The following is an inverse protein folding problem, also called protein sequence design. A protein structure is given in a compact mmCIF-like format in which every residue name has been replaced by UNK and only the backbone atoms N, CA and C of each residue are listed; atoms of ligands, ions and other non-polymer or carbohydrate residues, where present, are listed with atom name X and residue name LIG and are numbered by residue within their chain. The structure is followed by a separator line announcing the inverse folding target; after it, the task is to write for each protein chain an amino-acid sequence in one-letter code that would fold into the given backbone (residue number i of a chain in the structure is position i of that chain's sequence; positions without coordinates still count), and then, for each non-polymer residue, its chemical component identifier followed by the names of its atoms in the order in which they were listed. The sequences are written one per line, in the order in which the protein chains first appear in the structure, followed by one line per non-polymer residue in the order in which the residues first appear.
data_IF_761667432754
#
_entry.id   IF_761667432754
#
_cell.length_a   1.000
_cell.length_b   1.000
_cell.length_c   1.000
_cell.angle_alpha   90.00
_cell.angle_beta   90.00
_cell.angle_gamma   90.00
#
_symmetry.space_group_name_H-M   'P 1'
#
loop_
_entity.id
_entity.type
_entity.pdbx_description
1 polymer ?
#
# COMPACT_ATOMS: atom_id res chain seq x y z
N UNK A 1 -11.93 -25.74 -44.41
CA UNK A 1 -12.02 -25.60 -43.18
C UNK A 1 -13.18 -26.69 -42.10
N UNK A 2 -12.69 -27.59 -41.17
CA UNK A 2 -13.71 -28.96 -40.88
C UNK A 2 -13.72 -27.81 -39.25
N UNK A 3 -15.49 -27.79 -39.46
CA UNK A 3 -15.40 -27.67 -37.94
C UNK A 3 -15.52 -28.97 -36.97
N UNK A 4 -14.71 -28.15 -35.51
CA UNK A 4 -14.50 -28.88 -34.46
C UNK A 4 -15.91 -28.90 -33.89
N UNK A 5 -16.74 -29.98 -33.80
CA UNK A 5 -18.24 -30.16 -32.95
C UNK A 5 -17.46 -30.53 -31.58
N UNK A 6 -17.19 -29.56 -30.42
CA UNK A 6 -16.90 -30.35 -28.97
C UNK A 6 -17.78 -31.11 -28.44
N UNK A 7 -18.03 -32.10 -28.12
CA UNK A 7 -19.28 -33.02 -27.34
C UNK A 7 -19.44 -32.07 -26.31
N UNK A 8 -20.79 -32.12 -25.83
CA UNK A 8 -21.07 -31.77 -23.97
C UNK A 8 -21.33 -32.87 -23.64
N UNK A 9 -20.63 -33.73 -23.34
CA UNK A 9 -21.30 -34.99 -22.40
C UNK A 9 -20.24 -35.32 -21.93
N UNK A 10 -19.04 -34.53 -20.95
CA UNK A 10 -18.54 -34.94 -19.27
C UNK A 10 -17.79 -33.83 -18.34
N UNK A 11 -18.70 -32.97 -18.05
CA UNK A 11 -18.48 -31.82 -17.23
C UNK A 11 -20.07 -32.03 -16.23
N UNK A 12 -20.41 -33.14 -16.26
CA UNK A 12 -21.07 -33.30 -14.96
C UNK A 12 -20.53 -34.76 -14.23
N UNK A 13 -19.61 -34.55 -12.87
CA UNK A 13 -19.40 -35.13 -12.06
C UNK A 13 -17.91 -34.78 -11.52
N UNK A 14 -17.81 -33.66 -11.20
CA UNK A 14 -16.48 -33.49 -10.17
C UNK A 14 -16.57 -32.15 -9.33
N UNK A 15 -17.29 -32.43 -7.93
CA UNK A 15 -17.32 -31.79 -7.32
C UNK A 15 -15.74 -31.01 -6.84
N UNK A 16 -15.40 -30.31 -6.75
CA UNK A 16 -13.70 -29.96 -6.82
C UNK A 16 -13.71 -29.07 -5.55
N UNK A 17 -13.51 -30.03 -4.33
CA UNK A 17 -14.05 -28.75 -2.95
C UNK A 17 -12.74 -28.11 -2.74
N UNK A 18 -12.96 -26.37 -2.79
CA UNK A 18 -12.41 -25.57 -2.95
C UNK A 18 -11.07 -25.66 -1.73
N UNK A 19 -11.40 -26.59 -0.56
CA UNK A 19 -10.14 -26.96 0.51
C UNK A 19 -9.56 -27.72 -0.38
N UNK A 20 -9.16 -28.36 -1.00
CA UNK A 20 -8.38 -29.06 -1.55
C UNK A 20 -7.42 -28.38 -2.44
N UNK A 21 -8.13 -27.00 -3.00
CA UNK A 21 -7.22 -26.39 -4.37
C UNK A 21 -6.08 -25.58 -3.42
N UNK A 22 -6.39 -25.20 -2.07
CA UNK A 22 -5.58 -24.53 -1.23
C UNK A 22 -4.87 -25.15 -1.19
N UNK A 23 -4.51 -26.56 -0.41
CA UNK A 23 -3.84 -27.84 -0.48
C UNK A 23 -3.17 -28.17 -0.94
N UNK A 24 -3.46 -27.82 -2.34
CA UNK A 24 -2.04 -28.54 -3.66
C UNK A 24 -1.09 -27.07 -3.94
N UNK A 25 -1.51 -26.57 -3.81
CA UNK A 25 0.07 -25.41 -3.79
C UNK A 25 0.93 -25.28 -2.34
N UNK A 26 0.79 -26.14 -1.75
CA UNK A 26 1.79 -26.42 -0.19
C UNK A 26 2.42 -28.06 -0.40
N UNK A 27 2.77 -28.35 -1.28
CA UNK A 27 3.61 -29.61 -1.09
C UNK A 27 4.74 -29.73 -0.17
N UNK A 28 4.68 -28.92 0.95
CA UNK A 28 6.09 -28.73 1.76
C UNK A 28 5.37 -28.51 3.18
N UNK A 29 3.98 -28.88 3.25
CA UNK A 29 2.61 -28.52 4.43
C UNK A 29 2.45 -29.60 5.23
N UNK A 30 3.46 -31.12 5.10
CA UNK A 30 2.29 -32.37 5.37
C UNK A 30 3.08 -32.36 6.67
N UNK A 31 4.06 -31.43 7.07
CA UNK A 31 4.64 -31.92 8.80
C UNK A 31 3.87 -30.84 9.67
N UNK A 32 3.08 -29.95 9.04
CA UNK A 32 3.08 -28.44 9.84
C UNK A 32 1.32 -28.31 10.65
N UNK A 33 0.45 -29.70 10.01
CA UNK A 33 -1.02 -29.35 10.08
C UNK A 33 -1.08 -29.60 11.66
N UNK A 34 -0.56 -30.13 12.46
CA UNK A 34 -1.21 -30.31 13.83
C UNK A 34 -0.12 -28.93 14.77
N UNK A 35 1.05 -28.13 13.86
CA UNK A 35 1.71 -26.96 14.36
C UNK A 35 0.70 -25.76 14.17
N UNK A 36 0.02 -25.63 12.88
CA UNK A 36 -0.52 -24.73 12.79
C UNK A 36 -1.97 -24.82 13.62
N UNK A 37 -2.52 -25.93 13.54
CA UNK A 37 -3.40 -25.71 14.45
C UNK A 37 -3.55 -25.68 16.32
N UNK A 38 -2.43 -25.99 16.48
CA UNK A 38 -1.67 -25.50 17.92
C UNK A 38 -1.78 -23.98 17.91
N UNK A 39 -0.87 -23.24 16.63
CA UNK A 39 -0.82 -22.18 16.64
C UNK A 39 -2.07 -21.31 16.37
N UNK A 40 -2.91 -21.43 15.42
CA UNK A 40 -4.42 -21.07 15.92
C UNK A 40 -4.65 -21.31 17.29
N UNK A 41 -4.94 -22.26 17.88
CA UNK A 41 -5.38 -22.28 19.17
C UNK A 41 -4.89 -21.63 20.15
N UNK A 42 -3.35 -21.38 20.19
CA UNK A 42 -2.93 -20.38 21.01
C UNK A 42 -2.83 -18.84 20.70
N UNK A 43 -3.15 -18.32 19.54
CA UNK A 43 -3.83 -17.02 19.31
C UNK A 43 -5.01 -16.53 19.87
N UNK A 44 -5.97 -17.66 20.34
CA UNK A 44 -7.42 -17.22 20.61
C UNK A 44 -7.14 -16.98 22.37
N UNK A 45 -6.00 -16.72 22.86
CA UNK A 45 -5.78 -16.02 24.36
C UNK A 45 -4.96 -14.99 24.39
N UNK A 46 -4.47 -14.40 23.50
CA UNK A 46 -3.77 -13.14 23.26
C UNK A 46 -4.15 -11.99 23.35
N UNK A 47 -4.22 -11.17 24.10
CA UNK A 47 -4.63 -9.97 23.84
C UNK A 47 -4.74 -9.33 22.47
N UNK A 48 -5.66 -8.61 22.13
CA UNK A 48 -5.96 -8.10 20.56
C UNK A 48 -4.97 -7.05 20.45
N UNK A 49 -4.22 -6.71 19.57
CA UNK A 49 -3.49 -5.81 18.86
C UNK A 49 -4.06 -4.44 19.11
N UNK A 50 -3.63 -3.41 19.83
CA UNK A 50 -4.51 -1.91 19.86
C UNK A 50 -3.78 -1.41 18.73
N UNK A 51 -4.33 -0.92 17.27
CA UNK A 51 -4.00 0.12 16.48
C UNK A 51 -4.29 1.15 16.67
N UNK A 52 -3.36 2.58 17.18
CA UNK A 52 -3.73 3.56 17.27
C UNK A 52 -3.66 4.26 15.97
N UNK A 53 -4.80 5.23 15.52
CA UNK A 53 -4.39 5.90 13.95
C UNK A 53 -4.45 6.96 14.32
N UNK A 54 -3.57 8.06 13.51
CA UNK A 54 -3.21 9.01 13.44
C UNK A 54 -3.98 9.76 12.16
N UNK A 55 -4.82 10.68 12.46
CA UNK A 55 -5.57 11.58 11.39
C UNK A 55 -6.32 10.95 10.68
N UNK A 56 -7.67 11.54 10.41
CA UNK A 56 -9.24 11.22 9.67
C UNK A 56 -9.57 12.00 8.91
N UNK A 57 -8.37 13.55 8.48
CA UNK A 57 -8.40 14.29 7.92
C UNK A 57 -7.55 14.98 6.74
N UNK A 58 -7.75 15.65 6.20
CA UNK A 58 -6.36 16.08 5.19
C UNK A 58 -6.41 17.35 5.19
N UNK A 59 -5.08 18.19 5.42
CA UNK A 59 -5.13 19.47 5.78
C UNK A 59 -6.47 20.31 6.66
N UNK A 60 -6.75 19.67 7.59
CA UNK A 60 -7.94 19.65 8.39
C UNK A 60 -9.59 19.36 8.03
N UNK A 61 -9.45 19.05 6.63
CA UNK A 61 -10.64 18.53 6.03
C UNK A 61 -11.33 16.70 6.24
N UNK A 62 -12.33 16.77 6.98
CA UNK A 62 -12.30 15.27 6.57
C UNK A 62 -12.07 14.47 5.49
N UNK A 63 -11.53 13.26 5.96
CA UNK A 63 -10.80 12.08 4.43
C UNK A 63 -12.66 11.71 4.16
N UNK A 64 -13.37 12.40 3.35
CA UNK A 64 -14.56 12.42 2.71
C UNK A 64 -14.75 11.69 1.10
N UNK A 65 -14.04 11.97 0.59
CA UNK A 65 -13.67 10.92 -0.68
C UNK A 65 -11.86 9.60 -0.74
N UNK A 66 -11.09 10.75 -0.56
CA UNK A 66 -9.60 9.78 -0.83
C UNK A 66 -9.05 9.56 0.32
N UNK A 67 -9.69 9.34 1.66
CA UNK A 67 -8.65 9.05 2.73
C UNK A 67 -7.87 7.53 2.78
N UNK A 68 -7.20 7.26 3.21
CA UNK A 68 -6.30 5.97 3.04
C UNK A 68 -6.49 5.49 4.60
N UNK A 69 -7.27 6.68 5.74
CA UNK A 69 -7.79 5.76 7.20
C UNK A 69 -8.76 4.66 7.24
N UNK A 70 -9.64 5.49 6.89
CA UNK A 70 -11.06 5.04 6.45
C UNK A 70 -11.00 3.58 5.91
N UNK A 71 -10.51 3.39 4.58
CA UNK A 71 -10.50 2.28 3.81
C UNK A 71 -9.68 1.27 4.75
N UNK A 72 -8.74 1.51 5.29
CA UNK A 72 -7.80 0.57 6.00
C UNK A 72 -8.10 -0.06 7.18
N UNK A 73 -8.92 0.92 8.27
CA UNK A 73 -9.24 1.19 9.21
C UNK A 73 -10.17 -0.32 9.55
N UNK A 74 -10.99 -0.47 8.67
CA UNK A 74 -12.34 -1.82 8.33
C UNK A 74 -11.27 -2.76 8.54
N UNK A 75 -10.04 -3.20 8.52
CA UNK A 75 -9.12 -4.53 8.43
C UNK A 75 -8.62 -4.85 9.55
N UNK A 76 -8.71 -3.42 10.54
CA UNK A 76 -8.44 -3.79 11.94
C UNK A 76 -9.59 -3.53 13.19
N UNK A 77 -10.81 -3.03 12.69
CA UNK A 77 -11.49 -3.06 13.68
C UNK A 77 -12.54 -3.99 13.68
N UNK A 78 -13.59 -4.52 14.47
CA UNK A 78 -14.03 -5.91 14.20
C UNK A 78 -15.73 -5.23 14.02
N UNK A 79 -16.03 -4.87 14.09
CA UNK A 79 -17.35 -3.33 13.73
C UNK A 79 -17.41 -2.33 12.97
N UNK A 80 -17.91 -2.26 11.76
CA UNK A 80 -18.55 -1.04 11.54
C UNK A 80 -19.61 -0.36 11.73
N UNK A 81 -19.82 0.57 11.43
CA UNK A 81 -21.05 1.55 11.69
C UNK A 81 -21.50 1.96 10.07
N UNK A 82 -22.11 1.17 9.31
CA UNK A 82 -22.45 1.94 7.85
C UNK A 82 -23.68 2.99 7.81
N UNK A 83 -24.16 3.22 9.17
CA UNK A 83 -24.76 4.42 9.21
C UNK A 83 -24.35 5.70 9.21
N UNK A 84 -23.28 5.34 10.19
CA UNK A 84 -22.03 6.34 10.49
C UNK A 84 -21.01 6.71 9.12
N UNK A 85 -20.58 5.59 7.98
CA UNK A 85 -20.28 5.28 7.29
C UNK A 85 -20.84 6.66 6.13
N UNK A 86 -22.18 6.28 6.18
CA UNK A 86 -22.87 7.04 4.92
C UNK A 86 -23.20 8.28 5.85
N UNK A 87 -23.22 8.80 6.47
CA UNK A 87 -23.42 9.89 7.34
C UNK A 87 -21.63 11.00 6.76
N UNK A 88 -21.18 10.47 6.75
CA UNK A 88 -19.49 11.23 7.15
C UNK A 88 -18.67 10.71 5.89
N UNK A 89 -18.81 9.59 4.91
CA UNK A 89 -18.18 9.39 3.86
C UNK A 89 -19.30 10.31 2.54
N UNK A 90 -18.53 10.45 1.32
CA UNK A 90 -18.95 10.86 -0.10
C UNK A 90 -19.36 9.48 -0.73
N UNK A 91 -20.14 9.38 -1.65
CA UNK A 91 -20.56 8.00 -2.46
C UNK A 91 -19.47 6.92 -3.28
N UNK A 92 -18.44 7.33 -3.34
CA UNK A 92 -17.66 6.69 -3.77
C UNK A 92 -16.96 5.57 -2.92
N UNK A 93 -16.25 6.14 -1.83
CA UNK A 93 -16.37 5.33 -0.06
C UNK A 93 -17.63 4.41 0.36
N UNK A 94 -18.84 5.22 0.39
CA UNK A 94 -19.86 4.28 0.53
C UNK A 94 -20.05 3.22 -0.43
N UNK A 95 -19.73 3.19 -1.64
CA UNK A 95 -20.00 2.61 -2.53
C UNK A 95 -18.91 1.01 -2.00
N UNK A 96 -17.53 1.58 -1.92
CA UNK A 96 -16.77 0.62 -1.53
C UNK A 96 -16.80 -0.59 -0.15
N UNK A 97 -16.92 0.40 0.83
CA UNK A 97 -17.64 -0.25 1.95
C UNK A 97 -18.97 -1.75 1.50
N UNK A 98 -19.98 -0.88 1.00
CA UNK A 98 -21.40 -1.59 0.65
C UNK A 98 -20.71 -2.70 -0.23
N UNK A 99 -20.11 -2.62 -1.31
CA UNK A 99 -19.26 -4.20 -1.57
C UNK A 99 -18.37 -4.90 -0.97
N UNK A 100 -17.94 -4.60 -0.09
CA UNK A 100 -17.22 -4.98 0.92
C UNK A 100 -17.79 -5.94 1.46
N UNK A 101 -18.74 -5.91 2.51
CA UNK A 101 -19.78 -6.04 3.33
C UNK A 101 -20.82 -6.82 2.14
N UNK A 102 -21.09 -7.13 0.83
CA UNK A 102 -22.08 -7.56 0.29
C UNK A 102 -21.31 -9.03 -0.11
N UNK A 103 -20.04 -8.68 -0.36
CA UNK A 103 -18.72 -9.80 -1.28
C UNK A 103 -18.16 -10.41 -0.02
N UNK A 104 -19.23 -11.46 0.59
CA UNK A 104 -18.68 -12.51 1.62
C UNK A 104 -17.52 -13.28 0.61
N UNK A 105 -17.33 -13.77 -0.22
CA UNK A 105 -16.99 -15.06 -0.80
C UNK A 105 -15.28 -14.57 -0.95
N UNK A 106 -15.08 -13.85 -0.98
CA UNK A 106 -13.32 -12.92 -1.24
C UNK A 106 -12.44 -12.73 0.34
N UNK A 107 -13.11 -12.26 1.51
CA UNK A 107 -11.97 -11.58 2.32
C UNK A 107 -12.34 -12.25 3.54
N UNK A 108 -13.51 -12.23 4.17
CA UNK A 108 -14.20 -12.18 5.08
C UNK A 108 -13.40 -13.67 5.80
N UNK A 109 -12.80 -14.52 5.36
CA UNK A 109 -12.27 -15.56 6.25
C UNK A 109 -11.08 -15.14 6.99
N UNK A 110 -10.82 -13.71 6.96
CA UNK A 110 -9.51 -12.99 8.33
C UNK A 110 -9.85 -11.49 8.07
N UNK A 111 -11.14 -11.03 8.13
CA UNK A 111 -11.50 -9.84 8.56
C UNK A 111 -12.23 -9.78 10.13
N UNK A 112 -12.44 -8.75 10.75
CA UNK A 112 -10.98 -8.45 11.19
C UNK A 112 -10.40 -9.48 11.19
N UNK A 113 -8.82 -8.52 11.21
CA UNK A 113 -7.61 -9.36 11.17
C UNK A 113 -7.65 -9.83 12.34
N UNK A 114 -7.63 -11.36 12.82
CA UNK A 114 -7.46 -12.02 13.75
C UNK A 114 -6.66 -11.59 15.44
N UNK A 115 -7.37 -11.19 16.15
CA UNK A 115 -6.89 -10.12 16.98
C UNK A 115 -6.61 -8.78 16.91
N UNK A 116 -6.97 -8.18 16.31
CA UNK A 116 -6.63 -6.91 16.37
C UNK A 116 -7.89 -5.94 16.60
N UNK A 117 -7.37 -4.66 16.84
CA UNK A 117 -8.24 -3.44 16.71
C UNK A 117 -7.68 -2.46 17.09
N UNK A 118 -8.69 -1.05 16.46
CA UNK A 118 -8.41 0.22 16.54
C UNK A 118 -8.85 0.53 18.19
N UNK A 119 -7.92 1.19 18.92
CA UNK A 119 -7.83 1.74 20.14
C UNK A 119 -8.22 3.06 20.07
N UNK A 120 -7.57 3.68 19.65
CA UNK A 120 -7.95 5.19 19.29
C UNK A 120 -7.51 5.80 18.12
N UNK A 121 -8.16 6.98 18.38
CA UNK A 121 -7.91 8.09 17.21
C UNK A 121 -7.68 9.33 18.30
N UNK A 122 -6.39 10.13 16.97
CA UNK A 122 -5.92 11.05 17.04
C UNK A 122 -6.06 11.85 15.76
N UNK A 123 -6.52 13.10 16.21
CA UNK A 123 -6.74 14.04 14.58
C UNK A 123 -6.41 15.50 15.23
N UNK A 124 -5.87 16.69 14.72
CA UNK A 124 -5.93 17.44 15.17
C UNK A 124 -7.41 18.31 14.61
N UNK A 125 -8.07 18.19 13.95
CA UNK A 125 -9.51 18.20 13.43
C UNK A 125 -10.31 17.57 14.56
N UNK A 126 -10.78 17.43 15.76
CA UNK A 126 -12.02 17.12 16.59
C UNK A 126 -13.16 16.58 16.12
N UNK A 127 -13.47 17.25 14.68
CA UNK A 127 -14.83 16.79 14.17
C UNK A 127 -14.51 15.39 13.38
N UNK A 128 -13.24 15.34 12.94
CA UNK A 128 -12.96 14.46 12.03
C UNK A 128 -12.48 13.17 12.77
N UNK A 129 -12.05 13.11 14.27
CA UNK A 129 -11.77 12.46 15.12
C UNK A 129 -13.07 12.19 15.26
N UNK A 130 -14.25 12.56 15.88
CA UNK A 130 -15.24 12.18 16.20
C UNK A 130 -16.43 11.51 15.51
N UNK A 131 -15.95 12.21 14.10
CA UNK A 131 -17.17 11.19 13.16
C UNK A 131 -16.04 9.84 12.61
N UNK A 132 -14.44 9.76 13.18
CA UNK A 132 -14.03 8.64 12.60
C UNK A 132 -14.84 7.23 13.76
N UNK A 133 -15.12 7.82 15.17
CA UNK A 133 -14.98 6.79 16.30
C UNK A 133 -16.50 6.81 15.90
N UNK A 134 -16.97 7.18 15.65
CA UNK A 134 -18.50 7.26 15.47
C UNK A 134 -18.57 6.17 14.03
N UNK A 135 -17.46 5.70 13.22
CA UNK A 135 -17.58 4.74 12.37
C UNK A 135 -16.96 3.92 12.63
N UNK A 136 -16.41 3.49 13.61
CA UNK A 136 -15.63 2.16 14.04
C UNK A 136 -16.19 2.33 15.70
N UNK A 137 -17.64 1.73 16.35
CA UNK A 137 -17.52 1.60 17.45
C UNK A 137 -16.15 0.97 18.47
N UNK A 138 -16.43 1.95 19.83
CA UNK A 138 -15.26 1.42 21.04
C UNK A 138 -14.47 2.08 20.69
N UNK A 139 -14.11 2.60 19.60
CA UNK A 139 -12.73 3.65 19.50
C UNK A 139 -12.97 5.02 20.32
N UNK A 140 -11.48 5.12 21.10
CA UNK A 140 -11.86 6.26 21.63
C UNK A 140 -11.12 7.42 20.88
N UNK A 141 -11.61 8.60 21.22
CA UNK A 141 -10.97 9.78 20.94
C UNK A 141 -9.63 10.35 21.55
N UNK A 142 -8.47 10.30 21.24
CA UNK A 142 -7.19 10.80 22.36
C UNK A 142 -7.02 12.33 21.86
N UNK A 143 -7.19 12.73 22.90
CA UNK A 143 -6.90 14.32 22.85
C UNK A 143 -5.11 15.18 22.84
N UNK A 144 -4.82 13.88 22.85
CA UNK A 144 -3.11 13.81 22.40
C UNK A 144 -2.37 12.68 22.10
N UNK A 145 -0.81 12.89 20.90
CA UNK A 145 -0.48 12.01 20.83
C UNK A 145 0.20 10.79 21.96
N UNK A 146 0.62 11.58 23.07
CA UNK A 146 0.72 10.67 24.40
C UNK A 146 -0.22 9.74 25.05
N UNK A 147 -1.51 10.19 24.62
CA UNK A 147 -2.74 9.50 25.14
C UNK A 147 -3.08 8.54 24.34
N UNK A 148 -2.87 8.71 23.06
CA UNK A 148 -2.53 7.96 21.87
C UNK A 148 -1.51 6.77 21.93
N UNK A 149 -0.19 6.98 21.86
CA UNK A 149 0.76 5.73 22.44
C UNK A 149 0.77 5.39 23.56
N UNK A 150 -0.15 5.73 24.29
CA UNK A 150 -0.58 5.27 25.94
C UNK A 150 -1.52 3.76 25.37
N UNK A 151 -2.29 4.14 24.77
CA UNK A 151 -3.54 3.25 24.21
C UNK A 151 -3.11 2.28 23.02
N UNK A 152 -2.35 2.52 22.53
CA UNK A 152 -1.55 1.87 21.48
C UNK A 152 -0.48 0.38 21.66
N UNK A 153 -0.57 -0.33 20.33
CA UNK A 153 0.34 -1.50 20.49
C UNK A 153 1.20 -1.09 19.08
N UNK A 154 0.34 -0.32 18.12
CA UNK A 154 0.89 0.14 16.71
C UNK A 154 0.38 1.33 16.07
N UNK A 155 0.92 1.90 15.39
CA UNK A 155 0.25 3.39 14.80
C UNK A 155 0.07 3.42 13.20
N UNK A 156 -1.32 3.54 12.51
CA UNK A 156 -1.50 3.62 11.05
C UNK A 156 -1.91 5.34 11.33
N UNK A 157 -0.37 6.41 10.74
CA UNK A 157 -0.61 7.27 10.12
C UNK A 157 -1.61 7.33 8.75
N UNK A 158 -2.77 8.06 8.61
CA UNK A 158 -3.38 8.24 7.25
C UNK A 158 -2.76 9.49 6.92
N UNK A 159 -3.11 9.86 5.97
CA UNK A 159 -2.58 11.00 4.60
C UNK A 159 -3.41 12.46 5.54
N UNK A 160 -2.14 13.07 6.42
CA UNK A 160 -2.52 14.16 7.47
C UNK A 160 -2.42 15.44 6.65
N UNK A 161 -1.67 16.04 5.86
CA UNK A 161 -1.02 17.30 5.26
C UNK A 161 -1.37 17.16 3.60
N UNK A 162 -1.70 15.86 3.39
CA UNK A 162 -1.75 15.29 1.80
C UNK A 162 -0.29 15.27 1.05
N UNK A 163 1.00 16.20 1.85
CA UNK A 163 2.06 16.34 1.28
C UNK A 163 3.31 15.95 2.28
N UNK A 164 2.97 15.24 3.78
CA UNK A 164 4.10 14.83 4.53
C UNK A 164 5.22 15.62 5.20
N UNK A 165 4.77 16.46 5.08
CA UNK A 165 5.12 17.99 5.93
C UNK A 165 5.21 17.94 7.57
N UNK A 166 4.21 17.45 8.13
CA UNK A 166 3.62 17.01 9.25
C UNK A 166 3.87 16.09 10.01
N UNK A 167 3.88 15.12 9.32
CA UNK A 167 4.35 13.78 9.50
C UNK A 167 5.52 13.04 10.72
N UNK A 168 6.35 14.05 10.57
CA UNK A 168 7.40 13.61 11.75
C UNK A 168 6.72 14.55 13.27
N UNK A 169 6.51 15.31 12.88
CA UNK A 169 5.74 15.66 14.59
C UNK A 169 4.67 15.11 14.68
N UNK A 170 3.60 14.60 13.93
CA UNK A 170 2.58 13.60 14.41
C UNK A 170 3.39 12.21 14.36
N UNK A 171 4.57 11.98 13.95
CA UNK A 171 5.23 10.25 14.26
C UNK A 171 6.34 10.25 15.80
N UNK A 172 6.47 11.65 16.13
CA UNK A 172 7.91 11.56 16.82
C UNK A 172 7.75 10.72 18.03
N UNK A 173 6.00 10.76 18.85
CA UNK A 173 6.12 10.50 19.98
C UNK A 173 5.82 8.98 19.87
N UNK A 174 5.29 8.90 18.78
CA UNK A 174 5.43 6.85 18.66
C UNK A 174 6.33 6.21 18.22
N UNK A 175 7.42 6.98 17.21
CA UNK A 175 8.65 6.64 16.99
C UNK A 175 9.52 6.18 18.37
N UNK A 176 9.42 7.41 19.18
CA UNK A 176 9.87 7.64 20.65
C UNK A 176 9.96 6.61 21.66
N UNK A 177 8.45 6.04 21.63
CA UNK A 177 8.12 5.00 21.90
C UNK A 177 8.36 3.68 21.70
N UNK A 178 9.14 4.12 20.99
CA UNK A 178 9.76 2.39 19.82
C UNK A 178 8.46 1.50 19.55
N UNK A 179 6.84 2.32 18.88
CA UNK A 179 5.81 1.24 18.59
C UNK A 179 6.12 1.34 16.63
N UNK A 180 5.94 0.32 16.62
CA UNK A 180 5.77 -0.13 15.23
C UNK A 180 4.73 0.95 14.34
N UNK A 181 5.08 1.43 13.09
CA UNK A 181 4.56 2.33 12.68
C UNK A 181 4.28 2.59 11.48
N UNK A 182 3.31 2.57 10.53
CA UNK A 182 2.98 2.70 9.17
C UNK A 182 2.67 4.16 9.14
N UNK A 183 3.50 5.10 8.07
CA UNK A 183 3.25 6.56 7.84
C UNK A 183 3.02 6.42 6.49
N UNK A 184 1.73 6.92 5.70
CA UNK A 184 1.59 7.14 4.55
C UNK A 184 2.35 7.51 3.77
N UNK A 185 2.17 7.55 2.38
CA UNK A 185 2.33 8.22 1.55
C UNK A 185 1.98 9.59 1.22
N UNK A 186 2.85 10.75 0.84
CA UNK A 186 4.18 10.59 0.90
C UNK A 186 4.79 10.91 2.42
N UNK A 187 5.77 10.02 2.30
CA UNK A 187 6.44 9.88 4.04
C UNK A 187 6.87 11.18 4.75
N UNK A 188 7.37 11.92 3.82
CA UNK A 188 8.11 13.44 3.67
C UNK A 188 7.72 14.38 2.71
N UNK A 189 7.55 15.30 2.52
CA UNK A 189 7.73 16.42 1.82
C UNK A 189 9.18 16.49 1.04
N UNK A 190 9.83 16.32 1.53
CA UNK A 190 11.53 16.83 1.28
C UNK A 190 12.23 15.38 1.75
N UNK A 191 13.39 15.26 0.87
CA UNK A 191 14.14 14.28 1.12
C UNK A 191 14.88 14.09 2.20
N UNK A 192 15.03 15.55 2.82
CA UNK A 192 15.64 15.84 4.39
C UNK A 192 14.49 15.12 5.28
N UNK A 193 13.34 15.69 4.84
CA UNK A 193 12.07 15.66 6.19
C UNK A 193 12.47 13.93 6.04
N UNK A 194 11.90 13.27 4.72
CA UNK A 194 11.72 11.82 4.84
C UNK A 194 13.05 11.29 5.30
N UNK A 195 14.00 11.29 5.29
CA UNK A 195 15.56 10.93 6.29
C UNK A 195 15.61 11.61 7.58
N UNK A 196 14.94 12.56 8.13
CA UNK A 196 15.07 12.46 9.49
C UNK A 196 13.99 12.08 10.35
N UNK A 197 12.17 11.35 9.38
CA UNK A 197 11.66 10.25 10.05
C UNK A 197 12.19 8.99 9.87
N UNK A 198 12.99 8.52 9.02
CA UNK A 198 13.32 7.04 8.74
C UNK A 198 14.94 7.14 10.19
N UNK A 199 15.67 7.96 10.29
CA UNK A 199 16.85 8.14 11.32
C UNK A 199 15.95 8.13 12.60
N UNK A 200 15.54 8.85 13.12
CA UNK A 200 14.69 9.05 14.00
C UNK A 200 13.79 7.54 14.45
N UNK A 201 13.08 7.01 13.13
CA UNK A 201 12.24 5.73 13.54
C UNK A 201 13.98 4.47 13.77
N UNK A 202 14.81 4.52 13.08
CA UNK A 202 15.98 3.81 13.73
C UNK A 202 16.94 4.08 14.71
N UNK A 203 17.22 5.23 15.25
CA UNK A 203 17.87 5.76 16.61
C UNK A 203 16.72 4.79 17.48
N UNK A 204 15.87 5.16 17.64
CA UNK A 204 14.36 4.56 18.79
C UNK A 204 14.18 3.16 18.41
N UNK A 205 14.68 2.30 17.50
CA UNK A 205 14.41 1.29 16.86
C UNK A 205 13.10 0.59 17.18
N UNK A 206 12.10 1.82 16.50
CA UNK A 206 10.62 1.33 16.23
C UNK A 206 10.43 0.92 14.77
N UNK A 207 10.13 0.15 14.63
CA UNK A 207 9.65 -0.41 13.07
C UNK A 207 9.05 0.30 12.45
N UNK A 208 9.26 0.76 11.29
CA UNK A 208 8.70 1.72 10.53
C UNK A 208 8.75 1.36 8.84
N UNK A 209 7.15 1.19 8.55
CA UNK A 209 6.66 0.90 7.34
C UNK A 209 6.19 2.28 6.49
N UNK A 210 6.58 2.50 5.13
CA UNK A 210 5.74 3.12 4.53
C UNK A 210 6.06 2.77 2.93
N UNK A 211 4.87 2.95 2.29
CA UNK A 211 4.86 1.98 0.68
C UNK A 211 3.42 2.88 -0.43
N UNK A 212 3.67 2.10 -1.26
CA UNK A 212 1.98 2.35 -2.01
C UNK A 212 1.45 1.41 -2.24
N UNK A 213 -0.33 1.73 -2.05
CA UNK A 213 -0.56 0.44 -1.93
C UNK A 213 -0.60 -0.82 -3.15
N UNK A 214 -0.19 -0.20 -4.56
CA UNK A 214 -0.14 -0.64 -5.53
C UNK A 214 1.07 -1.86 -5.30
N UNK A 215 2.08 -1.34 -4.44
CA UNK A 215 2.78 -2.52 -3.99
C UNK A 215 2.64 -4.13 -3.50
N UNK A 216 1.42 -3.64 -3.19
CA UNK A 216 0.89 -5.02 -2.35
C UNK A 216 -0.66 -5.39 -3.31
N UNK A 217 -0.36 -5.56 -4.77
CA UNK A 217 -1.05 -5.52 -5.87
C UNK A 217 -0.74 -7.48 -5.83
N UNK A 218 -1.39 -8.17 -6.36
CA UNK A 218 -1.46 -9.89 -6.77
C UNK A 218 -0.71 -9.54 -8.27
N UNK A 219 -0.81 -8.92 -9.01
CA UNK A 219 0.39 -9.01 -10.37
C UNK A 219 1.78 -9.09 -9.46
N UNK A 220 1.88 -7.65 -8.29
CA UNK A 220 2.92 -7.44 -8.36
C UNK A 220 3.79 -8.56 -7.44
N UNK A 221 2.99 -9.00 -6.67
CA UNK A 221 3.51 -10.28 -5.51
C UNK A 221 3.83 -11.51 -6.71
N UNK A 222 3.16 -11.88 -7.76
CA UNK A 222 3.47 -12.90 -8.59
C UNK A 222 4.43 -12.31 -9.66
N UNK A 223 5.15 -11.19 -9.95
CA UNK A 223 5.86 -10.76 -10.20
C UNK A 223 7.56 -10.92 -9.24
N UNK A 224 7.29 -10.72 -8.31
CA UNK A 224 8.27 -11.01 -7.29
C UNK A 224 8.75 -12.30 -7.05
N UNK A 225 7.49 -13.37 -7.17
CA UNK A 225 7.40 -14.44 -7.41
C UNK A 225 8.37 -14.83 -8.23
N UNK A 226 7.94 -14.59 -10.02
CA UNK A 226 9.02 -15.02 -11.01
C UNK A 226 10.26 -14.50 -11.05
N UNK A 227 10.47 -13.33 -10.25
CA UNK A 227 12.06 -12.70 -9.98
C UNK A 227 12.77 -13.67 -9.31
N UNK A 228 12.13 -13.93 -8.00
CA UNK A 228 12.56 -14.98 -6.93
C UNK A 228 12.59 -16.00 -7.46
N UNK A 229 11.94 -16.53 -8.13
CA UNK A 229 12.57 -18.49 -8.92
C UNK A 229 13.15 -18.23 -9.86
N UNK A 230 13.90 -17.58 -10.72
CA UNK A 230 14.66 -17.05 -11.85
C UNK A 230 13.89 -17.75 -12.72
N UNK A 231 12.70 -18.22 -12.62
CA UNK A 231 12.22 -19.30 -13.92
C UNK A 231 12.23 -18.78 -15.08
N UNK A 232 11.68 -17.23 -15.01
CA UNK A 232 11.96 -16.53 -16.66
C UNK A 232 13.32 -16.07 -17.02
N UNK A 233 14.47 -16.20 -16.10
CA UNK A 233 15.73 -15.71 -16.36
C UNK A 233 15.41 -13.93 -15.56
N UNK A 234 16.54 -13.30 -15.61
CA UNK A 234 16.87 -12.06 -15.22
C UNK A 234 15.93 -10.74 -15.13
N UNK A 235 15.58 -10.35 -14.38
CA UNK A 235 14.63 -9.11 -15.10
C UNK A 235 15.81 -8.17 -16.16
N UNK A 236 15.02 -7.89 -16.82
CA UNK A 236 15.71 -7.03 -17.95
C UNK A 236 15.06 -5.01 -17.57
N UNK A 237 13.50 -5.10 -17.84
CA UNK A 237 13.03 -3.91 -17.42
C UNK A 237 11.63 -4.03 -16.94
N UNK A 238 11.56 -2.33 -16.72
CA UNK A 238 10.02 -2.32 -15.89
C UNK A 238 9.39 -1.35 -15.84
N UNK A 239 7.97 -1.03 -16.70
CA UNK A 239 7.33 -0.10 -16.88
C UNK A 239 6.38 -0.13 -15.97
N UNK A 240 6.27 1.09 -15.52
CA UNK A 240 4.58 1.40 -14.69
C UNK A 240 3.84 2.76 -15.03
N UNK A 241 3.10 2.38 -14.93
CA UNK A 241 1.95 3.62 -15.49
C UNK A 241 0.97 3.89 -14.40
N UNK A 242 0.69 5.56 -14.81
CA UNK A 242 -0.45 5.45 -13.43
C UNK A 242 -1.51 6.53 -14.54
N UNK A 243 -2.80 5.90 -14.44
CA UNK A 243 -3.73 7.55 -15.02
C UNK A 243 -4.08 8.26 -14.39
N UNK A 244 -4.37 9.77 -14.24
CA UNK A 244 -4.67 10.67 -14.11
C UNK A 244 -4.16 11.85 -14.95
N UNK A 245 -4.76 13.54 -14.41
CA UNK A 245 -4.16 14.69 -15.16
C UNK A 245 -2.58 15.04 -14.33
N UNK A 246 -1.83 15.07 -15.59
CA UNK A 246 -0.57 15.55 -15.31
C UNK A 246 -0.56 17.22 -14.50
N UNK A 247 -0.18 16.80 -13.62
CA UNK A 247 0.72 18.33 -13.04
C UNK A 247 1.84 18.06 -11.55
N UNK A 248 2.50 18.87 -11.75
CA UNK A 248 3.68 18.96 -10.38
C UNK A 248 3.51 18.54 -9.37
N UNK A 249 2.49 19.63 -8.88
CA UNK A 249 1.93 19.16 -7.59
C UNK A 249 1.16 17.13 -7.89
N UNK A 250 0.46 17.24 -8.43
CA UNK A 250 0.10 16.00 -9.01
C UNK A 250 1.25 14.73 -8.62
N UNK A 251 2.35 14.81 -9.49
CA UNK A 251 3.65 14.19 -9.20
C UNK A 251 3.83 13.70 -7.58
N UNK A 252 4.12 14.81 -7.49
CA UNK A 252 4.67 15.11 -5.97
C UNK A 252 3.87 14.26 -4.80
N UNK A 253 2.69 13.74 -5.28
CA UNK A 253 1.17 13.24 -4.67
C UNK A 253 1.48 11.44 -5.14
N UNK A 254 1.00 11.17 -6.32
CA UNK A 254 -0.01 10.51 -7.07
C UNK A 254 1.44 9.73 -8.08
N UNK A 255 2.47 10.30 -8.28
CA UNK A 255 4.01 9.74 -9.19
C UNK A 255 4.35 8.67 -8.14
N UNK A 256 4.39 9.21 -6.95
CA UNK A 256 4.52 7.71 -6.08
C UNK A 256 4.65 6.45 -6.37
N UNK A 257 2.92 6.12 -6.92
CA UNK A 257 2.34 4.44 -7.17
C UNK A 257 3.40 4.24 -8.00
N UNK A 258 3.54 4.70 -9.43
CA UNK A 258 4.19 4.12 -10.28
C UNK A 258 5.63 3.67 -9.70
N UNK A 259 6.06 5.03 -9.56
CA UNK A 259 7.36 4.98 -8.85
C UNK A 259 7.65 4.00 -7.61
N UNK A 260 6.74 3.12 -6.91
CA UNK A 260 6.61 2.68 -5.96
C UNK A 260 6.60 1.30 -7.04
N UNK A 261 6.00 1.14 -7.69
CA UNK A 261 6.11 -0.49 -8.59
C UNK A 261 7.29 -0.27 -9.50
N UNK A 262 7.87 0.29 -9.66
CA UNK A 262 9.77 0.33 -10.26
C UNK A 262 10.64 -0.23 -9.15
N UNK A 263 10.21 0.83 -8.19
CA UNK A 263 11.17 0.39 -7.11
C UNK A 263 11.29 -1.15 -6.32
N UNK A 264 9.90 -1.59 -6.20
CA UNK A 264 9.33 -2.71 -5.72
C UNK A 264 10.27 -3.91 -6.61
N UNK A 265 10.58 -3.75 -7.85
CA UNK A 265 10.85 -4.52 -9.17
C UNK A 265 12.14 -4.34 -9.09
N UNK A 266 12.88 -3.51 -9.16
CA UNK A 266 14.08 -2.86 -9.84
C UNK A 266 14.77 -2.99 -8.23
N UNK A 267 14.35 -2.68 -7.02
CA UNK A 267 14.86 -2.23 -5.96
C UNK A 267 16.01 -1.33 -5.58
N UNK A 268 16.64 -0.96 -4.45
CA UNK A 268 17.33 0.62 -4.48
C UNK A 268 19.07 0.39 -5.37
N UNK A 269 19.27 1.63 -5.17
CA UNK A 269 20.21 1.89 -5.69
C UNK A 269 20.13 2.76 -7.04
N UNK A 270 19.19 3.43 -7.25
CA UNK A 270 18.85 4.13 -8.30
C UNK A 270 19.87 5.18 -8.82
N UNK A 271 20.82 5.53 -10.01
CA UNK A 271 21.69 6.23 -10.06
C UNK A 271 21.51 7.62 -10.61
N UNK A 272 20.49 7.96 -11.66
CA UNK A 272 19.48 8.86 -12.19
C UNK A 272 18.56 8.68 -12.45
N UNK A 273 17.59 10.24 -12.70
CA UNK A 273 16.08 10.18 -12.86
C UNK A 273 16.40 11.19 -14.34
N UNK A 274 15.86 10.58 -15.74
CA UNK A 274 15.32 11.70 -16.32
C UNK A 274 13.86 12.21 -16.70
N UNK A 275 13.19 13.09 -16.33
CA UNK A 275 11.86 13.31 -16.71
C UNK A 275 11.21 14.31 -18.03
N UNK A 276 10.25 13.85 -18.73
CA UNK A 276 10.01 14.75 -19.66
C UNK A 276 8.72 14.88 -19.50
N UNK A 277 7.95 16.07 -19.65
CA UNK A 277 6.75 16.11 -19.53
C UNK A 277 5.92 16.90 -21.37
N UNK A 278 4.92 17.09 -21.15
CA UNK A 278 4.17 17.15 -23.08
C UNK A 278 2.88 17.43 -22.44
N UNK A 279 1.70 18.38 -22.57
CA UNK A 279 0.37 18.17 -22.54
C UNK A 279 0.09 17.81 -21.16
N UNK A 280 -0.78 16.54 -21.57
CA UNK A 280 -1.46 16.36 -19.77
C UNK A 280 -0.49 14.97 -19.55
N UNK A 281 0.26 14.69 -19.53
CA UNK A 281 1.34 13.40 -19.91
C UNK A 281 2.88 14.02 -19.24
N UNK A 282 3.71 12.51 -18.28
CA UNK A 282 4.97 12.82 -18.19
C UNK A 282 5.30 11.68 -18.13
N UNK A 283 6.49 11.62 -18.50
CA UNK A 283 7.69 9.97 -18.57
C UNK A 283 8.81 10.51 -17.57
N UNK A 284 9.27 9.39 -16.53
CA UNK A 284 10.03 9.42 -15.99
C UNK A 284 11.10 8.10 -16.00
N UNK A 285 12.11 8.05 -16.51
CA UNK A 285 13.26 6.94 -16.43
C UNK A 285 14.77 7.47 -15.24
N UNK A 286 14.30 6.11 -14.81
CA UNK A 286 14.77 5.72 -13.50
C UNK A 286 16.14 4.66 -13.81
N UNK A 287 17.43 5.36 -13.64
CA UNK A 287 18.29 4.70 -14.26
C UNK A 287 18.96 4.33 -13.16
N UNK A 288 19.67 3.01 -13.48
CA UNK A 288 20.86 2.18 -12.41
C UNK A 288 22.21 2.03 -12.83
N UNK A 289 22.92 2.26 -12.34
CA UNK A 289 24.68 2.12 -12.58
C UNK A 289 24.67 0.42 -13.34
N UNK A 290 23.85 -0.32 -12.55
CA UNK A 290 24.77 -2.10 -12.35
C UNK A 290 22.92 -2.67 -13.55
N UNK A 291 21.92 -2.36 -13.98
CA UNK A 291 20.97 -2.68 -14.09
C UNK A 291 20.64 -1.82 -15.29
N UNK A 292 19.56 -2.91 -16.11
CA UNK A 292 18.41 -1.91 -16.62
C UNK A 292 17.85 -0.81 -16.19
N UNK A 293 17.40 0.45 -16.67
CA UNK A 293 15.89 1.34 -16.41
C UNK A 293 14.93 0.39 -15.93
N UNK A 294 14.20 1.55 -15.26
CA UNK A 294 12.66 1.73 -15.10
C UNK A 294 12.12 2.51 -15.59
N UNK A 295 11.26 2.47 -15.69
CA UNK A 295 10.15 3.29 -16.59
C UNK A 295 9.48 4.06 -15.94
N UNK A 296 8.41 5.42 -15.78
CA UNK A 296 7.14 5.79 -15.29
C UNK A 296 6.44 6.34 -15.84
N UNK A 297 5.48 6.30 -16.33
CA UNK A 297 4.46 7.49 -17.24
C UNK A 297 3.44 7.84 -16.12
N UNK A 298 3.00 9.02 -15.99
CA UNK A 298 2.33 9.56 -15.01
C UNK A 298 1.32 10.79 -16.08
N UNK A 299 -0.21 10.14 -15.57
CA UNK A 299 -0.43 11.24 -16.63
C UNK A 299 -1.45 11.04 -17.63
N UNK A 300 -2.16 9.66 -17.92
CA UNK A 300 -2.43 9.41 -19.05
C UNK A 300 -4.08 9.75 -19.27
N UNK A 301 -4.39 10.97 -19.74
CA UNK A 301 -5.78 11.03 -19.93
C UNK A 301 -6.86 10.19 -20.58
N UNK A 302 -6.63 9.24 -21.49
CA UNK A 302 -7.38 8.00 -21.90
C UNK A 302 -7.36 6.92 -20.95
N UNK A 303 -6.80 6.93 -19.93
CA UNK A 303 -7.37 5.92 -18.71
C UNK A 303 -8.55 6.78 -17.90
N UNK A 304 -9.45 6.33 -17.68
CA UNK A 304 -10.36 6.67 -16.84
C UNK A 304 -10.28 6.27 -15.36
N UNK A 305 -9.79 7.34 -14.26
CA UNK A 305 -9.37 6.97 -12.44
C UNK A 305 -8.36 6.17 -12.21
N UNK A 306 -7.48 6.49 -11.24
CA UNK A 306 -6.57 5.45 -10.39
C UNK A 306 -5.88 4.04 -10.84
N UNK A 307 -5.59 4.17 -12.79
CA UNK A 307 -5.01 2.83 -12.71
C UNK A 307 -3.79 2.66 -12.80
N UNK A 308 -3.12 2.03 -11.83
CA UNK A 308 -1.11 1.83 -12.28
C UNK A 308 -1.24 0.42 -13.18
N UNK A 309 -0.81 0.38 -14.00
CA UNK A 309 -0.40 -0.48 -15.25
C UNK A 309 1.17 -1.09 -15.17
N UNK A 310 1.14 -2.01 -14.92
CA UNK A 310 2.41 -2.41 -14.91
C UNK A 310 2.97 -3.49 -15.74
N UNK A 311 3.89 -3.16 -16.03
CA UNK A 311 5.03 -4.59 -17.19
C UNK A 311 6.27 -4.94 -16.46
N UNK A 312 6.85 -6.09 -16.12
CA UNK A 312 8.17 -6.47 -15.70
C UNK A 312 8.49 -7.47 -17.27
N UNK A 313 9.16 -7.20 -17.81
CA UNK A 313 10.22 -7.91 -18.61
C UNK A 313 11.75 -8.96 -18.21
N UNK A 314 11.43 -10.09 -18.63
CA UNK A 314 12.18 -10.69 -18.11
C UNK A 314 12.83 -11.39 -19.50
N UNK A 315 14.04 -12.00 -19.27
CA UNK A 315 14.62 -12.48 -20.68
C UNK A 315 13.94 -13.38 -21.65
N UNK A 316 13.29 -14.16 -21.04
CA UNK A 316 12.08 -15.58 -21.20
C UNK A 316 10.96 -14.98 -21.20
N UNK A 317 10.22 -14.36 -20.65
CA UNK A 317 8.92 -13.91 -20.51
C UNK A 317 8.62 -12.33 -20.04
N UNK A 318 7.75 -11.10 -20.62
CA UNK A 318 7.10 -10.51 -20.10
C UNK A 318 5.92 -11.20 -19.35
N UNK A 319 5.64 -10.00 -18.39
CA UNK A 319 4.46 -10.28 -17.14
C UNK A 319 3.67 -9.02 -17.53
N UNK A 320 2.68 -8.58 -17.48
CA UNK A 320 2.07 -7.24 -17.41
C UNK A 320 0.59 -7.23 -16.70
N UNK A 321 0.07 -6.60 -16.10
CA UNK A 321 -1.13 -6.72 -15.20
C UNK A 321 -1.30 -5.21 -14.78
N UNK A 322 -2.83 -5.22 -15.39
CA UNK A 322 -3.33 -3.76 -14.52
C UNK A 322 -4.44 -4.00 -13.20
N UNK A 323 -4.98 -3.90 -12.52
CA UNK A 323 -5.94 -3.75 -11.76
C UNK A 323 -7.26 -4.00 -12.86
N UNK A 324 -7.74 -4.73 -13.01
CA UNK A 324 -8.96 -4.91 -13.72
C UNK A 324 -10.43 -4.21 -13.13
N UNK A 325 -10.27 -3.61 -14.67
CA UNK A 325 -11.37 -2.11 -14.70
C UNK A 325 -13.08 -2.54 -13.96
N UNK A 326 -13.61 -3.26 -14.35
CA UNK A 326 -14.75 -3.57 -14.04
C UNK A 326 -15.21 -3.97 -13.06
N UNK A 327 -15.93 -5.25 -12.96
CA UNK A 327 -15.85 -5.98 -11.38
C UNK A 327 -14.69 -6.35 -10.45
N UNK A 328 -13.67 -6.52 -11.01
CA UNK A 328 -12.44 -6.90 -10.20
C UNK A 328 -11.62 -5.30 -9.85
N UNK A 329 -12.04 -4.37 -10.82
CA UNK A 329 -11.10 -2.97 -9.75
C UNK A 329 -11.47 -2.79 -8.61
N UNK A 330 -12.56 -3.42 -7.79
CA UNK A 330 -12.69 -3.21 -6.49
C UNK A 330 -12.25 -4.41 -5.54
N UNK A 331 -12.13 -5.20 -6.43
CA UNK A 331 -11.30 -6.53 -5.95
C UNK A 331 -9.92 -6.51 -5.57
N UNK A 332 -9.49 -5.74 -6.75
CA UNK A 332 -7.88 -5.57 -7.04
C UNK A 332 -7.51 -4.42 -5.85
N UNK A 333 -8.42 -3.41 -5.85
CA UNK A 333 -8.30 -2.53 -5.16
C UNK A 333 -8.11 -2.91 -3.40
N UNK A 334 -9.38 -3.44 -3.08
CA UNK A 334 -9.43 -3.89 -1.53
C UNK A 334 -7.95 -4.87 -1.29
N UNK A 335 -7.83 -6.07 -2.31
CA UNK A 335 -7.04 -6.88 -1.71
C UNK A 335 -5.44 -5.62 -1.79
N UNK A 336 -5.32 -4.99 -2.04
CA UNK A 336 -4.12 -4.23 -1.52
C UNK A 336 -4.17 -3.78 -0.56
N UNK A 337 -5.30 -3.15 -0.46
CA UNK A 337 -5.77 -2.53 1.05
C UNK A 337 -5.38 -3.33 2.13
N UNK A 338 -5.62 -4.77 2.34
CA UNK A 338 -5.79 -5.44 3.14
C UNK A 338 -4.84 -6.14 2.98
N UNK A 339 -3.95 -6.04 1.64
CA UNK A 339 -2.50 -7.02 1.66
C UNK A 339 -1.94 -6.18 2.58
N UNK A 340 -1.65 -4.66 2.00
CA UNK A 340 -1.18 -3.56 2.85
C UNK A 340 -0.75 -3.74 4.44
N UNK A 341 -2.89 -3.89 5.24
CA UNK A 341 -2.34 -3.65 6.14
C UNK A 341 -2.18 -5.22 6.88
N UNK A 342 -2.22 -6.50 6.26
CA UNK A 342 -2.07 -7.46 6.84
C UNK A 342 -0.30 -7.65 7.05
N UNK A 343 0.58 -6.90 5.75
CA UNK A 343 2.05 -6.95 5.64
C UNK A 343 2.37 -5.64 7.34
N UNK A 344 1.66 -4.93 7.26
CA UNK A 344 1.62 -4.21 8.80
C UNK A 344 1.61 -4.69 10.08
N UNK A 345 0.33 -5.81 9.92
CA UNK A 345 0.48 -6.75 11.06
C UNK A 345 1.39 -7.41 11.07
N UNK A 346 1.86 -8.02 10.29
CA UNK A 346 2.88 -8.95 10.15
C UNK A 346 4.11 -8.02 10.71
N UNK A 347 4.54 -6.76 10.17
CA UNK A 347 5.70 -6.09 11.09
C UNK A 347 5.65 -6.04 12.45
N UNK A 348 4.28 -5.55 12.65
CA UNK A 348 3.90 -5.27 14.23
C UNK A 348 4.07 -6.60 15.18
N UNK A 349 3.67 -8.02 14.76
CA UNK A 349 4.12 -8.87 15.20
C UNK A 349 5.80 -9.41 15.47
N UNK A 350 6.47 -9.60 14.24
CA UNK A 350 8.09 -9.67 13.92
C UNK A 350 9.06 -8.78 14.15
N UNK A 351 8.38 -7.55 14.17
CA UNK A 351 9.52 -6.49 14.44
C UNK A 351 9.95 -6.39 13.22
N UNK A 352 9.86 -6.72 12.20
CA UNK A 352 10.86 -6.86 10.98
C UNK A 352 9.94 -6.11 9.73
N UNK A 353 10.88 -5.02 9.45
CA UNK A 353 10.72 -4.14 8.25
C UNK A 353 10.14 -4.62 7.29
N UNK A 354 8.97 -4.51 6.61
CA UNK A 354 8.92 -5.25 5.16
C UNK A 354 9.45 -4.26 3.98
N UNK A 355 9.78 -3.30 4.37
CA UNK A 355 10.55 -2.07 2.88
C UNK A 355 11.70 -2.05 3.83
N UNK A 356 12.83 -1.47 3.21
CA UNK A 356 14.34 -1.30 3.27
C UNK A 356 14.27 0.57 3.66
N UNK A 357 14.69 1.22 4.38
CA UNK A 357 14.66 2.47 4.84
C UNK A 357 15.53 2.93 3.31
N UNK A 358 16.46 2.43 3.00
CA UNK A 358 16.49 3.27 1.63
C UNK A 358 15.58 3.35 -0.06
N UNK A 359 14.71 1.95 0.19
CA UNK A 359 13.59 1.95 -0.77
C UNK A 359 12.95 3.18 -0.82
N UNK A 360 12.15 3.60 0.69
CA UNK A 360 11.41 4.16 0.98
C UNK A 360 11.84 6.09 0.74
N UNK A 361 13.53 6.06 1.17
CA UNK A 361 14.35 7.34 0.65
C UNK A 361 14.17 7.70 -0.35
N UNK A 362 14.75 6.35 -1.15
CA UNK A 362 15.09 6.92 -2.86
C UNK A 362 13.78 6.87 -3.42
N UNK A 363 12.32 6.65 -3.40
CA UNK A 363 10.95 6.79 -3.90
C UNK A 363 11.01 8.13 -3.51
N UNK A 364 11.14 8.73 -2.56
CA UNK A 364 11.64 10.34 -2.77
C UNK A 364 12.26 11.03 -3.08
N UNK A 365 13.37 10.30 -3.30
CA UNK A 365 14.17 11.26 -3.86
C UNK A 365 13.81 11.11 -5.74
N UNK A 366 13.72 10.04 -6.26
CA UNK A 366 13.27 9.75 -7.32
C UNK A 366 12.21 11.12 -7.57
N UNK A 367 11.36 11.21 -6.89
CA UNK A 367 10.39 12.15 -7.21
C UNK A 367 10.92 14.04 -7.66
N UNK A 368 11.63 13.94 -6.65
CA UNK A 368 12.58 15.15 -6.52
C UNK A 368 13.30 15.47 -7.64
N UNK A 369 14.37 14.76 -7.76
CA UNK A 369 15.08 14.28 -9.40
C UNK A 369 14.82 14.39 -10.13
N UNK A 370 13.21 14.20 -10.66
CA UNK A 370 12.19 13.98 -11.63
C UNK A 370 11.62 15.59 -11.80
N UNK A 371 11.33 15.79 -10.91
CA UNK A 371 10.55 17.53 -10.67
C UNK A 371 11.82 18.38 -11.33
N UNK A 372 13.06 18.24 -10.53
CA UNK A 372 14.52 19.01 -10.77
C UNK A 372 14.66 18.85 -12.33
N UNK A 373 14.66 17.69 -13.04
CA UNK A 373 15.35 17.14 -14.38
C UNK A 373 14.25 18.17 -14.99
N UNK A 374 13.19 17.81 -14.86
CA UNK A 374 11.92 18.77 -15.75
C UNK A 374 12.37 20.06 -15.55
N UNK A 375 12.42 20.53 -14.48
CA UNK A 375 12.45 22.16 -14.04
C UNK A 375 14.15 22.50 -15.15
N UNK A 376 14.88 22.04 -15.54
CA UNK A 376 16.50 21.56 -15.71
C UNK A 376 16.10 21.28 -17.29
N UNK A 377 15.02 21.59 -17.93
CA UNK A 377 15.23 20.79 -19.78
C UNK A 377 15.38 19.55 -19.66
N UNK A 378 14.80 18.98 -18.90
CA UNK A 378 15.28 17.20 -18.91
C UNK A 378 16.34 16.84 -19.08
N UNK A 379 17.34 17.36 -18.26
CA UNK A 379 18.59 16.53 -18.37
C UNK A 379 18.19 15.47 -17.06
N UNK A 380 19.36 14.84 -17.20
CA UNK A 380 19.92 13.81 -16.25
C UNK A 380 20.13 14.20 -14.99
N UNK A 381 19.49 13.91 -14.06
CA UNK A 381 19.65 14.29 -12.80
C UNK A 381 20.24 13.00 -11.36
N UNK A 382 21.47 12.94 -11.30
CA UNK A 382 21.88 12.19 -10.38
C UNK A 382 20.67 12.08 -8.55
N UNK A 383 20.78 11.02 -8.21
CA UNK A 383 20.17 10.81 -7.05
C UNK A 383 20.93 11.69 -5.93
N UNK A 384 22.01 11.95 -5.83
CA UNK A 384 23.22 12.64 -4.83
C UNK A 384 22.92 13.83 -4.68
N UNK A 385 22.01 14.42 -6.27
CA UNK A 385 22.19 15.81 -6.00
C UNK A 385 20.80 16.69 -5.35
N UNK A 386 19.97 15.55 -5.26
CA UNK A 386 18.68 15.91 -4.15
C UNK A 386 18.69 14.94 -3.06
N UNK A 387 19.83 14.04 -2.51
CA UNK A 387 20.00 13.20 -1.22
C UNK A 387 21.11 14.55 -0.48
N UNK A 388 22.02 15.08 -1.06
CA UNK A 388 22.96 15.95 -0.54
C UNK A 388 22.25 17.14 -0.15
#
# INVERSE_FOLDING_TARGET
MPEYKLEEKEMRKGTINRRNFIAATSVTALATGAKAEEAEKKETGSKPIRVGIISASIRGKSQKANGHTWHFAQGFHPQVSLAAVKKHLSAGPIELFEKYFRNQDIHFARLPFNNTRISAIYDADPASAAAFAEGFPGVEVAKSLDELVKNSDAIWLGDASGFGDDHFELLAPCLQAGLPTFCDKPIGETVAGTKKILDFAKKNKAPLMSSSLFRHQGGTEEALRMKKSGEFGPLQYVIASQAGGWSLPGWHVYGQHPVWMVMTLCGAGVDAVNMYARENTCRALITYKDRMPGEVWYGRPDMSKFYCHTSASFTKKTYSWTPAIEDHYWLGHHYQIFRMADVFLEMVRTKIEPVPHQEILEVTAIIHAAAKSLNEKSRLVSLEEVMA
#
